data_IF_167196096234
#
_entry.id   IF_167196096234
#
_cell.length_a   1.000
_cell.length_b   1.000
_cell.length_c   1.000
_cell.angle_alpha   90.00
_cell.angle_beta   90.00
_cell.angle_gamma   90.00
#
_symmetry.space_group_name_H-M   'P 1'
#
loop_
_entity.id
_entity.type
_entity.pdbx_description
1 polymer ?
#
# COMPACT_ATOMS: atom_id res chain seq x y z
N UNK A 1 -26.52 5.68 17.29
CA UNK A 1 -25.84 4.76 17.35
C UNK A 1 -25.71 4.04 15.71
N UNK A 2 -26.27 5.00 14.78
CA UNK A 2 -25.87 4.49 13.20
C UNK A 2 -24.78 4.32 12.61
N UNK A 3 -24.01 5.99 13.10
CA UNK A 3 -22.76 6.70 12.65
C UNK A 3 -21.23 5.67 12.85
N UNK A 4 -21.86 5.47 14.42
CA UNK A 4 -20.31 4.59 15.14
C UNK A 4 -20.50 3.07 14.97
N UNK A 5 -21.27 2.52 14.18
CA UNK A 5 -21.57 1.00 13.47
C UNK A 5 -21.03 1.30 12.16
N UNK A 6 -21.41 2.39 11.15
CA UNK A 6 -20.73 2.67 10.09
C UNK A 6 -19.07 3.37 9.73
N UNK A 7 -19.04 3.82 11.07
CA UNK A 7 -17.36 3.86 11.25
C UNK A 7 -16.35 2.90 11.31
N UNK A 8 -17.04 1.95 12.23
CA UNK A 8 -16.35 0.52 12.18
C UNK A 8 -15.93 -0.10 11.74
N UNK A 9 -17.57 -0.41 10.57
CA UNK A 9 -17.32 -0.98 9.00
C UNK A 9 -16.44 -0.61 8.70
N UNK A 10 -15.79 0.54 8.01
CA UNK A 10 -14.99 1.58 7.04
C UNK A 10 -13.83 1.24 7.56
N UNK A 11 -13.94 1.65 9.31
CA UNK A 11 -11.98 1.13 10.34
C UNK A 11 -11.63 -0.53 9.60
N UNK A 12 -12.25 -1.35 10.18
CA UNK A 12 -12.59 -2.69 9.72
C UNK A 12 -12.24 -2.80 8.13
N UNK A 13 -12.71 -2.46 7.48
CA UNK A 13 -12.57 -2.84 5.80
C UNK A 13 -11.41 -2.42 5.59
N UNK A 14 -10.82 -1.06 5.97
CA UNK A 14 -9.59 -0.06 5.45
C UNK A 14 -8.40 -0.75 6.41
N UNK A 15 -8.37 -1.11 7.70
CA UNK A 15 -7.21 -2.08 8.53
C UNK A 15 -6.96 -3.23 7.93
N UNK A 16 -7.97 -4.00 7.80
CA UNK A 16 -7.66 -5.52 7.01
C UNK A 16 -7.03 -4.96 5.56
N UNK A 17 -7.39 -4.17 4.52
CA UNK A 17 -6.71 -3.27 3.42
C UNK A 17 -5.15 -3.20 3.96
N UNK A 18 -4.97 -2.56 4.72
CA UNK A 18 -3.71 -1.84 4.83
C UNK A 18 -2.62 -2.69 5.38
N UNK A 19 -3.60 -3.54 6.80
CA UNK A 19 -2.46 -4.92 7.68
C UNK A 19 -1.82 -6.09 6.07
N UNK A 20 -2.79 -5.96 5.66
CA UNK A 20 -2.01 -7.19 4.34
C UNK A 20 -1.20 -6.39 3.18
N UNK A 21 -1.13 -5.28 3.37
CA UNK A 21 -0.19 -4.15 2.30
C UNK A 21 1.03 -4.32 3.08
N UNK A 22 0.75 -3.81 4.37
CA UNK A 22 2.46 -3.77 5.11
C UNK A 22 2.88 -4.77 5.52
N UNK A 23 2.29 -6.27 5.60
CA UNK A 23 3.15 -7.60 5.61
C UNK A 23 3.47 -7.95 4.52
N UNK A 24 2.94 -7.61 3.71
CA UNK A 24 3.82 -7.83 1.89
C UNK A 24 4.98 -7.23 2.01
N UNK A 25 4.80 -6.02 2.28
CA UNK A 25 5.55 -4.93 1.89
C UNK A 25 7.16 -5.23 2.71
N UNK A 26 7.14 -5.56 4.23
CA UNK A 26 7.49 -5.91 5.09
C UNK A 26 8.59 -7.02 4.81
N UNK A 27 7.99 -7.83 4.29
CA UNK A 27 8.18 -9.65 4.20
C UNK A 27 9.54 -9.74 2.62
N UNK A 28 9.26 -8.32 1.83
CA UNK A 28 10.19 -8.11 0.67
C UNK A 28 11.34 -7.19 1.24
N UNK A 29 11.31 -6.28 2.00
CA UNK A 29 12.43 -5.55 2.82
C UNK A 29 13.53 -6.10 2.80
N UNK A 30 13.44 -7.52 3.55
CA UNK A 30 14.27 -7.81 4.54
C UNK A 30 15.07 -8.72 3.62
N UNK A 31 15.06 -9.21 2.71
CA UNK A 31 15.44 -10.48 1.88
C UNK A 31 16.83 -10.19 1.08
N UNK A 32 17.26 -8.73 0.65
CA UNK A 32 18.14 -8.40 -0.42
C UNK A 32 19.68 -7.74 0.03
N UNK A 33 20.56 -7.91 -0.36
CA UNK A 33 21.78 -6.94 -0.66
C UNK A 33 21.76 -6.24 -2.19
N UNK A 34 21.32 -5.12 -2.03
CA UNK A 34 21.05 -4.35 -2.93
C UNK A 34 22.01 -3.84 -3.92
N UNK A 35 20.93 -3.67 -4.75
CA UNK A 35 21.65 -3.09 -6.39
C UNK A 35 20.70 -2.07 -6.33
N UNK A 36 20.83 -0.74 -7.30
CA UNK A 36 20.30 0.69 -7.37
C UNK A 36 18.77 0.10 -7.85
N UNK A 37 18.67 -0.53 -8.80
CA UNK A 37 17.32 -1.44 -9.23
C UNK A 37 16.12 -1.31 -7.91
N UNK A 38 16.88 -2.40 -7.25
CA UNK A 38 16.13 -2.59 -5.84
C UNK A 38 15.90 -1.32 -5.05
N UNK A 39 17.08 -1.00 -4.82
CA UNK A 39 16.82 0.54 -3.89
C UNK A 39 15.85 1.23 -4.48
N UNK A 40 15.80 1.84 -5.88
CA UNK A 40 15.04 2.48 -6.23
C UNK A 40 12.93 1.75 -6.15
N UNK A 41 13.00 0.83 -6.55
CA UNK A 41 12.03 0.16 -6.32
C UNK A 41 11.37 -0.10 -4.61
N UNK A 42 11.98 -0.46 -3.73
CA UNK A 42 11.82 -0.06 -2.58
C UNK A 42 11.40 1.28 -1.90
N UNK A 43 12.09 2.65 -2.94
CA UNK A 43 12.13 3.63 -2.27
C UNK A 43 10.66 3.89 -2.74
N UNK A 44 10.51 4.25 -4.36
CA UNK A 44 8.73 4.16 -4.51
C UNK A 44 7.60 2.92 -3.95
N UNK A 45 8.27 1.98 -3.42
CA UNK A 45 6.95 1.44 -2.50
C UNK A 45 6.75 2.27 -1.01
N UNK A 46 7.99 2.56 -0.35
CA UNK A 46 8.23 3.47 0.94
C UNK A 46 6.96 4.70 0.20
N UNK A 47 7.04 5.06 -0.91
CA UNK A 47 6.56 6.93 -1.29
C UNK A 47 5.04 6.73 -1.43
N UNK A 48 4.38 5.57 -2.09
CA UNK A 48 3.50 5.18 -2.74
C UNK A 48 2.64 4.74 -0.98
N UNK A 49 3.32 4.01 -0.27
CA UNK A 49 2.64 3.82 1.25
C UNK A 49 2.48 5.48 2.35
N UNK A 50 3.32 6.25 1.79
CA UNK A 50 3.31 7.43 2.86
C UNK A 50 2.01 8.46 1.99
N UNK A 51 2.25 7.93 0.74
CA UNK A 51 0.71 8.67 -0.24
C UNK A 51 -0.68 7.96 0.52
N UNK A 52 -0.33 6.81 0.49
CA UNK A 52 -1.89 5.73 0.78
C UNK A 52 -2.15 6.49 1.81
N UNK A 53 -1.46 6.61 2.99
CA UNK A 53 -1.82 7.21 4.75
C UNK A 53 -1.94 8.62 4.51
N UNK A 54 -1.66 8.92 4.05
CA UNK A 54 -2.18 10.39 3.45
C UNK A 54 -3.35 10.65 3.36
N UNK A 55 -3.45 10.14 2.00
CA UNK A 55 -5.24 10.11 1.90
C UNK A 55 -5.75 9.52 2.80
N UNK A 56 -5.56 8.57 3.18
CA UNK A 56 -7.01 7.80 4.57
C UNK A 56 -7.03 8.91 5.55
N UNK A 57 -5.46 9.74 6.18
CA UNK A 57 -5.94 10.68 7.19
C UNK A 57 -7.14 11.79 6.40
N UNK A 58 -6.87 11.94 5.38
CA UNK A 58 -7.76 12.99 4.52
C UNK A 58 -9.20 12.64 4.97
N UNK A 59 -9.63 10.75 4.09
CA UNK A 59 -10.68 10.26 4.33
C UNK A 59 -11.19 10.53 5.81
N UNK A 60 -10.46 9.95 6.74
CA UNK A 60 -11.02 9.90 8.26
C UNK A 60 -11.34 11.52 8.80
N UNK A 61 -11.12 12.36 8.29
CA UNK A 61 -11.08 13.82 8.50
C UNK A 61 -12.28 14.25 8.32
N UNK A 62 -12.45 13.61 6.15
CA UNK A 62 -13.89 14.59 5.52
C UNK A 62 -15.03 13.54 6.31
N UNK A 63 -14.88 12.14 6.76
CA UNK A 63 -15.74 11.18 7.24
C UNK A 63 -16.35 11.90 8.38
N UNK A 64 -15.19 12.57 9.88
CA UNK A 64 -15.65 12.75 10.49
C UNK A 64 -16.32 14.26 11.05
N UNK A 65 -15.79 15.27 9.66
CA UNK A 65 -16.33 16.18 9.04
C UNK A 65 -17.74 16.44 9.15
N UNK A 66 -18.36 15.68 8.18
CA UNK A 66 -19.48 14.72 7.73
C UNK A 66 -20.56 13.88 8.85
N UNK A 67 -19.67 13.61 9.65
CA UNK A 67 -20.83 12.88 10.60
C UNK A 67 -20.86 14.05 11.59
N UNK A 68 -20.12 15.15 12.12
CA UNK A 68 -20.30 16.38 12.16
C UNK A 68 -21.71 17.36 12.11
N UNK A 69 -21.69 17.23 10.62
CA UNK A 69 -23.06 17.71 10.07
C UNK A 69 -23.95 17.10 10.04
N UNK A 70 -24.37 16.34 11.11
CA UNK A 70 -25.24 14.65 10.71
C UNK A 70 -26.01 14.31 9.14
N UNK A 71 -24.67 14.11 8.25
CA UNK A 71 -24.75 13.57 7.43
C UNK A 71 -25.28 12.13 7.47
N UNK A 72 -26.47 11.50 6.85
CA UNK A 72 -26.96 10.68 7.28
C UNK A 72 -26.09 9.89 6.12
N UNK A 73 -25.51 9.43 5.13
CA UNK A 73 -24.62 8.55 5.15
C UNK A 73 -23.33 9.63 4.05
N UNK A 74 -21.67 9.78 5.20
CA UNK A 74 -21.04 10.29 4.18
C UNK A 74 -20.13 8.99 3.32
N UNK A 75 -20.32 8.60 3.48
CA UNK A 75 -19.89 7.29 2.11
C UNK A 75 -20.37 7.67 0.85
N UNK A 76 -21.33 7.93 0.71
CA UNK A 76 -22.24 8.66 -0.79
C UNK A 76 -21.87 10.41 -1.11
N UNK A 77 -21.22 11.03 -0.21
CA UNK A 77 -20.70 11.91 -0.50
C UNK A 77 -19.59 11.48 -1.73
N UNK A 78 -19.61 12.87 -2.36
CA UNK A 78 -18.60 12.48 -3.95
C UNK A 78 -17.17 13.21 -3.42
N UNK A 79 -16.72 13.59 -2.21
CA UNK A 79 -15.52 13.80 -1.77
C UNK A 79 -14.87 12.50 -1.55
N UNK A 80 -15.52 11.59 -0.61
CA UNK A 80 -15.46 10.50 0.05
C UNK A 80 -15.11 9.29 -1.03
N UNK A 81 -16.35 9.32 -1.47
CA UNK A 81 -15.63 8.13 -3.33
C UNK A 81 -14.45 8.54 -4.03
N UNK A 82 -14.49 10.04 -3.77
CA UNK A 82 -13.05 10.30 -4.62
C UNK A 82 -12.02 9.67 -4.02
N UNK A 83 -11.78 10.19 -2.80
CA UNK A 83 -10.70 10.00 -1.96
C UNK A 83 -10.35 8.34 -1.95
N UNK A 84 -11.89 7.37 -1.61
CA UNK A 84 -11.64 5.60 -1.54
C UNK A 84 -11.40 5.36 -3.34
N UNK A 85 -11.57 6.06 -4.62
CA UNK A 85 -10.92 5.31 -5.81
C UNK A 85 -9.50 5.95 -6.07
N UNK A 86 -8.70 7.35 -5.47
CA UNK A 86 -7.70 7.61 -5.33
C UNK A 86 -6.97 6.63 -4.56
N UNK A 87 -7.15 5.89 -3.29
CA UNK A 87 -6.72 5.14 -2.54
C UNK A 87 -6.72 3.66 -3.45
N UNK A 88 -7.72 3.30 -3.94
CA UNK A 88 -7.79 1.99 -4.69
C UNK A 88 -6.65 1.96 -6.07
N UNK A 89 -6.40 3.47 -6.63
CA UNK A 89 -5.71 3.61 -7.47
C UNK A 89 -4.06 3.63 -6.88
N UNK A 90 -3.79 4.30 -6.03
CA UNK A 90 -2.12 4.02 -5.41
C UNK A 90 -1.99 2.67 -5.01
N UNK A 91 -3.00 1.78 -4.38
CA UNK A 91 -3.22 0.83 -4.08
C UNK A 91 -2.57 -0.89 -4.80
N UNK A 92 -3.43 -0.27 -6.45
CA UNK A 92 -2.99 -1.17 -7.29
C UNK A 92 -1.61 -0.41 -7.82
N UNK A 93 -1.13 0.36 -7.68
CA UNK A 93 0.21 0.92 -8.45
C UNK A 93 1.53 1.12 -7.08
N UNK A 94 0.89 0.14 -6.08
CA UNK A 94 1.70 -0.48 -4.99
C UNK A 94 2.40 -1.82 -5.55
N UNK A 95 0.77 -2.18 -5.79
CA UNK A 95 0.86 -3.77 -5.93
C UNK A 95 1.82 -4.31 -7.23
N UNK A 96 1.82 -3.27 -8.57
CA UNK A 96 2.50 -3.44 -9.55
C UNK A 96 4.18 -2.76 -9.01
N UNK A 97 4.34 -1.64 -8.50
CA UNK A 97 5.93 -1.86 -8.14
C UNK A 97 6.55 -2.99 -7.36
N UNK A 98 5.32 -3.27 -6.13
CA UNK A 98 5.80 -4.75 -5.29
C UNK A 98 5.86 -5.99 -6.51
N UNK A 99 5.45 -6.05 -6.96
CA UNK A 99 5.28 -6.96 -8.38
C UNK A 99 7.00 -7.40 -8.92
N UNK A 100 7.33 -6.03 -9.23
CA UNK A 100 8.37 -5.76 -10.09
C UNK A 100 9.69 -5.57 -9.53
N UNK A 101 9.59 -5.14 -7.74
CA UNK A 101 10.48 -5.43 -6.65
C UNK A 101 10.93 -7.12 -7.09
N UNK A 102 9.61 -7.73 -6.62
CA UNK A 102 10.07 -9.15 -6.51
C UNK A 102 10.62 -10.01 -7.58
N UNK A 103 10.07 -9.39 -8.30
CA UNK A 103 10.87 -10.44 -10.30
C UNK A 103 12.11 -9.42 -10.27
N UNK A 104 12.55 -8.34 -9.72
CA UNK A 104 14.01 -8.16 -10.29
C UNK A 104 15.01 -8.43 -8.83
N UNK A 105 14.16 -8.83 -7.20
CA UNK A 105 14.72 -9.67 -6.43
C UNK A 105 15.09 -10.82 -6.99
N UNK A 106 14.05 -11.84 -7.41
CA UNK A 106 14.56 -12.92 -8.15
C UNK A 106 15.33 -13.40 -9.37
N UNK A 107 15.53 -11.77 -10.07
CA UNK A 107 16.51 -12.40 -11.13
C UNK A 107 17.97 -12.07 -10.57
N UNK A 108 17.89 -11.11 -9.69
CA UNK A 108 19.47 -10.76 -8.82
C UNK A 108 19.88 -12.06 -8.56
N UNK A 109 19.16 -13.12 -7.83
CA UNK A 109 19.36 -14.02 -7.03
C UNK A 109 20.06 -14.96 -8.32
N UNK A 110 18.92 -15.27 -9.18
CA UNK A 110 19.57 -16.05 -10.43
C UNK A 110 20.74 -16.23 -10.98
N UNK A 111 21.39 -15.19 -10.78
CA UNK A 111 22.20 -14.14 -11.84
C UNK A 111 23.43 -14.58 -10.96
N UNK A 112 23.51 -14.56 -9.70
CA UNK A 112 24.21 -14.45 -8.56
C UNK A 112 24.68 -15.96 -8.57
N UNK A 113 23.68 -17.19 -8.46
CA UNK A 113 24.03 -18.45 -8.41
C UNK A 113 24.48 -18.89 -9.59
N UNK A 114 24.10 -18.34 -11.30
CA UNK A 114 24.79 -18.48 -11.94
C UNK A 114 26.55 -18.24 -12.14
N UNK A 115 26.75 -17.06 -11.55
CA UNK A 115 28.33 -16.82 -11.61
C UNK A 115 28.85 -17.41 -10.83
N UNK A 116 28.43 -18.20 -9.38
CA UNK A 116 28.66 -18.76 -8.32
C UNK A 116 29.34 -20.09 -8.84
N UNK A 117 28.51 -20.66 -9.74
CA UNK A 117 28.36 -21.90 -10.46
C UNK A 117 30.01 -22.08 -11.48
N UNK A 118 30.25 -20.98 -12.04
CA UNK A 118 30.65 -20.79 -13.19
C UNK A 118 32.21 -20.66 -12.41
N UNK A 119 32.47 -19.92 -11.24
CA UNK A 119 33.48 -19.67 -10.71
C UNK A 119 34.19 -20.73 -9.87
N UNK A 120 33.46 -22.03 -9.71
CA UNK A 120 33.92 -23.04 -9.40
C UNK A 120 34.40 -24.40 -10.15
N UNK A 121 34.64 -23.73 -11.68
CA UNK A 121 35.04 -24.84 -12.81
C UNK A 121 36.43 -24.00 -13.09
#
# INVERSE_FOLDING_TARGET
MKAVEAWRQVKESLYKAMEVVMEKAQKVAEKTKESATVAKHKLEVKRLQLKIAGKFAELGNKVYELHLKSEENPLQNEEVKQLLEEISTLDKDLTKVHTALETQIEKEKKTLEEKQSETQT
#
